data_IF_832891742466
#
_entry.id   IF_832891742466
#
_cell.length_a   1.000
_cell.length_b   1.000
_cell.length_c   1.000
_cell.angle_alpha   90.00
_cell.angle_beta   90.00
_cell.angle_gamma   90.00
#
_symmetry.space_group_name_H-M   'P 1'
#
loop_
_entity.id
_entity.type
_entity.pdbx_description
1 polymer ?
#
# COMPACT_ATOMS: atom_id res chain seq x y z
N UNK A 1 -19.89 -3.59 -6.84
CA UNK A 1 -18.78 -2.33 -6.40
C UNK A 1 -18.15 -3.62 -5.41
N UNK A 2 -18.39 -3.88 -4.62
CA UNK A 2 -18.29 -4.35 -3.46
C UNK A 2 -17.49 -5.90 -3.78
N UNK A 3 -16.78 -6.59 -3.56
CA UNK A 3 -16.63 -7.56 -3.77
C UNK A 3 -15.76 -8.68 -2.63
N UNK A 4 -15.21 -8.45 -1.63
CA UNK A 4 -15.15 -9.10 -0.37
C UNK A 4 -15.26 -8.70 1.05
N UNK A 5 -15.31 -9.05 2.00
CA UNK A 5 -14.73 -8.65 3.64
C UNK A 5 -13.89 -9.63 4.12
N UNK A 6 -12.88 -9.04 4.51
CA UNK A 6 -12.11 -10.44 5.60
C UNK A 6 -11.80 -9.41 6.82
N UNK A 7 -11.34 -10.33 8.05
CA UNK A 7 -10.77 -9.91 9.37
C UNK A 7 -9.42 -10.76 9.27
N UNK A 8 -8.52 -10.13 9.40
CA UNK A 8 -6.97 -10.48 9.85
C UNK A 8 -6.72 -10.25 11.01
N UNK A 9 -6.03 -11.38 11.63
CA UNK A 9 -5.23 -11.07 12.86
C UNK A 9 -3.43 -11.17 12.70
N UNK A 10 -3.00 -10.41 13.23
CA UNK A 10 -1.20 -11.11 12.55
C UNK A 10 -1.04 -11.69 11.26
N UNK A 11 -0.43 -12.99 10.90
CA UNK A 11 -0.33 -13.23 10.27
C UNK A 11 -1.27 -14.48 9.47
N UNK A 12 -2.76 -14.31 10.36
CA UNK A 12 -3.71 -15.05 10.37
C UNK A 12 -5.10 -14.62 9.59
N UNK A 13 -5.70 -14.68 8.38
CA UNK A 13 -6.54 -14.19 8.08
C UNK A 13 -8.09 -15.34 8.51
N UNK A 14 -8.22 -14.37 9.54
CA UNK A 14 -9.68 -15.26 10.52
C UNK A 14 -11.12 -15.31 9.76
N UNK A 15 -11.43 -14.17 8.72
CA UNK A 15 -12.18 -14.81 7.68
C UNK A 15 -12.26 -14.00 6.48
N UNK A 16 -12.84 -14.91 5.55
CA UNK A 16 -12.74 -14.33 3.95
C UNK A 16 -14.52 -14.31 3.82
N UNK A 17 -14.99 -13.56 3.26
CA UNK A 17 -16.22 -13.79 2.49
C UNK A 17 -15.91 -14.30 1.01
N UNK A 18 -15.10 -14.59 0.29
CA UNK A 18 -15.00 -14.53 -0.85
C UNK A 18 -13.75 -15.80 -1.10
N UNK A 19 -14.13 -16.27 -1.15
CA UNK A 19 -12.39 -17.69 -1.39
C UNK A 19 -11.51 -16.99 -2.52
N UNK A 20 -12.15 -16.49 -3.56
CA UNK A 20 -11.07 -15.88 -4.53
C UNK A 20 -10.61 -14.65 -4.57
N UNK A 21 -10.92 -13.99 -3.18
CA UNK A 21 -10.19 -13.03 -2.74
C UNK A 21 -9.27 -13.06 -1.95
N UNK A 22 -9.33 -14.22 -1.18
CA UNK A 22 -8.24 -14.95 -0.42
C UNK A 22 -6.44 -14.06 -0.64
N UNK A 23 -6.26 -14.56 -1.83
CA UNK A 23 -4.86 -13.95 -2.30
C UNK A 23 -4.54 -12.69 -2.68
N UNK A 24 -5.46 -12.05 -2.62
CA UNK A 24 -5.68 -10.43 -2.31
C UNK A 24 -5.28 -10.00 -1.20
N UNK A 25 -6.28 -10.33 0.03
CA UNK A 25 -6.36 -10.21 1.05
C UNK A 25 -5.02 -10.61 1.68
N UNK A 26 -4.32 -11.98 1.56
CA UNK A 26 -2.64 -12.20 1.76
C UNK A 26 -1.55 -11.07 1.69
N UNK A 27 -2.05 -10.01 0.37
CA UNK A 27 -1.04 -8.69 0.19
C UNK A 27 -0.98 -8.01 1.39
N UNK A 28 -1.66 -7.90 2.21
CA UNK A 28 -2.18 -7.39 3.38
C UNK A 28 -0.94 -7.88 4.05
N UNK A 29 -0.93 -9.43 4.49
CA UNK A 29 0.48 -9.63 5.46
C UNK A 29 1.78 -9.07 4.87
N UNK A 30 1.71 -9.16 3.59
CA UNK A 30 3.04 -8.53 3.04
C UNK A 30 3.46 -7.51 3.01
N UNK A 31 2.42 -6.35 2.73
CA UNK A 31 2.34 -5.45 3.17
C UNK A 31 2.66 -4.85 4.89
N UNK A 32 2.19 -6.06 5.63
CA UNK A 32 2.60 -5.37 6.98
C UNK A 32 3.83 -5.83 8.02
N UNK A 33 4.26 -6.52 6.58
CA UNK A 33 6.05 -6.95 6.84
C UNK A 33 6.72 -5.90 6.78
N UNK A 34 6.30 -4.92 5.99
CA UNK A 34 7.04 -3.60 5.34
C UNK A 34 6.80 -2.75 6.51
N UNK A 35 5.38 -2.41 7.24
CA UNK A 35 4.80 -1.52 8.08
C UNK A 35 6.12 -1.78 9.66
N UNK A 36 6.86 -3.02 9.86
CA UNK A 36 7.03 -3.20 10.96
C UNK A 36 8.45 -2.04 11.38
N UNK A 37 8.53 -1.48 9.52
CA UNK A 37 10.08 -0.53 9.67
C UNK A 37 9.90 0.79 9.83
N UNK A 38 8.55 1.15 10.25
CA UNK A 38 7.78 2.50 10.14
C UNK A 38 6.76 2.57 10.87
N UNK A 39 6.56 3.97 11.94
CA UNK A 39 5.19 4.18 12.74
C UNK A 39 4.25 4.51 12.13
N UNK A 40 4.04 3.41 10.75
CA UNK A 40 2.84 3.61 10.22
C UNK A 40 1.62 2.88 9.80
N UNK A 41 0.45 3.04 9.65
CA UNK A 41 -0.46 2.20 9.69
C UNK A 41 -1.13 1.99 8.05
N UNK A 42 -1.64 1.28 7.75
CA UNK A 42 -2.08 0.22 6.45
C UNK A 42 -3.40 0.90 6.38
N UNK A 43 -3.15 1.98 5.21
CA UNK A 43 -5.18 2.66 5.08
C UNK A 43 -5.43 1.98 3.63
N UNK A 44 -5.13 1.62 2.76
CA UNK A 44 -5.34 0.67 1.40
C UNK A 44 -4.09 0.69 0.85
N UNK A 45 -4.50 -0.54 -0.34
CA UNK A 45 -3.71 -1.31 -1.27
C UNK A 45 -4.69 -1.16 -2.75
N UNK A 46 -4.14 -0.80 -3.68
CA UNK A 46 -4.85 -0.76 -4.75
C UNK A 46 -4.20 -1.74 -5.83
N UNK A 47 -4.55 -2.67 -6.72
CA UNK A 47 -3.98 -3.45 -7.88
C UNK A 47 -5.03 -2.72 -9.05
N UNK A 48 -3.97 -3.68 -9.80
CA UNK A 48 -4.75 -3.42 -11.67
C UNK A 48 -4.30 -4.46 -12.18
N UNK A 49 -5.49 -4.95 -13.23
CA UNK A 49 -4.99 -5.82 -13.67
C UNK A 49 -5.94 -5.59 -15.50
N UNK A 50 -5.51 -6.13 -16.47
CA UNK A 50 -5.95 -5.20 -17.64
C UNK A 50 -7.74 -6.34 -18.00
N UNK A 51 -7.87 -7.65 -17.15
CA UNK A 51 -9.12 -8.22 -17.17
C UNK A 51 -10.19 -7.77 -16.35
N UNK A 52 -9.42 -7.40 -14.86
CA UNK A 52 -10.59 -6.80 -13.44
C UNK A 52 -10.40 -5.43 -13.46
N UNK A 53 -9.75 -4.57 -14.57
CA UNK A 53 -9.34 -2.86 -14.10
C UNK A 53 -8.73 -2.61 -13.02
N UNK A 54 -9.21 -1.44 -12.02
CA UNK A 54 -8.86 -1.55 -10.68
C UNK A 54 -9.60 -1.92 -9.61
N UNK A 55 -9.00 -2.92 -8.27
CA UNK A 55 -9.69 -2.97 -7.23
C UNK A 55 -8.64 -2.47 -6.56
N UNK A 56 -9.36 -1.98 -5.25
CA UNK A 56 -8.50 -1.77 -3.92
C UNK A 56 -8.98 -2.65 -3.05
N UNK A 57 -8.57 -2.60 -2.09
CA UNK A 57 -8.41 -3.11 -0.54
C UNK A 57 -8.49 -1.68 0.33
N UNK A 58 -9.72 -1.76 1.23
CA UNK A 58 -9.70 -0.46 2.08
C UNK A 58 -9.42 -1.12 3.28
N UNK A 59 -8.47 -0.75 4.41
CA UNK A 59 -8.24 -1.21 5.25
C UNK A 59 -8.11 -0.51 6.63
N UNK A 60 -8.87 -1.10 7.59
CA UNK A 60 -8.69 -0.19 9.26
C UNK A 60 -7.62 -1.29 10.16
N UNK A 61 -6.76 -1.07 10.44
CA UNK A 61 -5.74 -0.90 10.84
C UNK A 61 -5.55 -0.51 12.28
N UNK A 62 -5.75 -1.48 13.25
CA UNK A 62 -6.04 -1.39 15.28
C UNK A 62 -4.59 -2.17 14.95
N UNK A 63 -4.14 -1.41 15.70
CA UNK A 63 -3.40 -1.87 17.39
C UNK A 63 -3.84 -2.27 18.39
N UNK A 64 -3.80 -3.34 19.13
CA UNK A 64 -4.88 -4.04 19.87
C UNK A 64 -3.81 -3.32 21.38
N UNK A 65 -4.23 -3.78 22.97
CA UNK A 65 -3.44 -3.61 24.21
C UNK A 65 -1.97 -4.09 24.24
N UNK A 66 -2.28 -5.13 23.25
CA UNK A 66 -1.43 -6.50 23.63
C UNK A 66 -0.40 -5.78 22.56
N UNK A 67 -0.75 -4.70 21.45
CA UNK A 67 0.41 -4.97 20.23
C UNK A 67 0.41 -5.13 19.05
N UNK A 68 -1.04 -6.45 19.41
CA UNK A 68 -1.09 -6.43 17.87
C UNK A 68 -1.64 -6.27 16.81
N UNK A 69 -1.46 -6.31 15.62
CA UNK A 69 -2.36 -6.13 14.28
C UNK A 69 -3.72 -6.91 13.94
N UNK A 70 -4.40 -6.06 14.22
CA UNK A 70 -5.59 -6.23 13.83
C UNK A 70 -6.52 -5.65 12.40
N UNK A 71 -6.69 -6.33 11.42
CA UNK A 71 -6.59 -5.62 9.83
C UNK A 71 -8.56 -6.16 9.74
N UNK A 72 -9.34 -5.15 9.26
CA UNK A 72 -10.91 -4.98 8.96
C UNK A 72 -10.29 -4.45 7.55
N UNK A 73 -11.07 -5.37 6.86
CA UNK A 73 -10.55 -5.12 5.28
C UNK A 73 -12.05 -5.30 4.43
N UNK A 74 -12.21 -4.53 3.10
CA UNK A 74 -12.94 -4.68 2.28
C UNK A 74 -12.58 -4.52 0.95
N UNK A 75 -12.46 -5.39 -0.55
CA UNK A 75 -11.45 -5.55 -1.47
C UNK A 75 -13.23 -4.94 -2.01
N UNK A 76 -12.97 -3.80 -3.46
CA UNK A 76 -13.94 -3.90 -4.55
C UNK A 76 -13.08 -2.70 -5.52
N UNK A 77 -13.93 -2.46 -6.35
CA UNK A 77 -13.85 -1.66 -7.51
C UNK A 77 -13.96 0.02 -6.77
N UNK A 78 -13.40 0.49 -5.73
CA UNK A 78 -13.29 1.36 -4.95
C UNK A 78 -12.71 2.82 -5.72
N UNK A 79 -12.77 4.06 -5.65
CA UNK A 79 -12.01 4.81 -5.95
C UNK A 79 -10.71 5.46 -4.55
N UNK A 80 -9.92 5.66 -4.85
CA UNK A 80 -8.90 5.77 -3.91
C UNK A 80 -9.49 7.57 -2.61
N UNK A 81 -10.47 8.03 -3.09
CA UNK A 81 -10.90 9.20 -2.11
C UNK A 81 -12.52 8.95 -1.99
N UNK A 82 -12.71 7.23 -1.86
CA UNK A 82 -14.09 7.17 -1.56
C UNK A 82 -14.47 7.25 0.37
N UNK A 83 -15.87 7.98 0.25
CA UNK A 83 -15.75 8.19 2.03
C UNK A 83 -16.70 6.98 1.60
N UNK A 84 -17.74 7.16 1.42
CA UNK A 84 -18.69 5.96 1.82
C UNK A 84 -18.37 4.40 1.55
N UNK A 85 -16.85 4.12 1.47
CA UNK A 85 -16.35 2.81 1.27
C UNK A 85 -15.47 2.78 2.49
N UNK A 86 -14.87 4.35 3.45
CA UNK A 86 -14.58 4.02 4.62
C UNK A 86 -15.83 3.78 5.39
N UNK A 87 -16.83 4.99 5.10
CA UNK A 87 -17.88 4.77 6.49
C UNK A 87 -18.45 2.99 6.97
N UNK A 88 -18.65 2.28 5.38
CA UNK A 88 -18.92 1.18 5.46
C UNK A 88 -17.69 0.19 5.89
N UNK A 89 -16.29 0.41 6.01
CA UNK A 89 -15.64 -0.35 6.61
C UNK A 89 -15.61 0.07 8.27
N UNK A 90 -16.02 1.21 8.51
CA UNK A 90 -16.07 1.44 9.73
C UNK A 90 -17.02 0.68 10.90
N UNK A 91 -17.80 0.69 10.09
CA UNK A 91 -19.45 0.14 10.39
C UNK A 91 -19.15 -1.33 10.23
N UNK A 92 -18.79 -2.22 9.56
CA UNK A 92 -18.08 -3.55 9.81
C UNK A 92 -17.04 -3.55 10.82
N UNK A 93 -16.39 -2.94 10.65
CA UNK A 93 -15.64 -2.95 12.11
C UNK A 93 -16.18 -3.12 13.49
N UNK A 94 -17.07 -1.89 13.37
CA UNK A 94 -17.97 -1.76 14.88
C UNK A 94 -18.87 -2.77 14.58
N UNK A 95 -19.46 -3.42 13.90
CA UNK A 95 -20.49 -4.56 13.70
C UNK A 95 -19.69 -5.64 14.52
N UNK A 96 -18.74 -6.19 13.70
CA UNK A 96 -17.82 -7.16 14.69
C UNK A 96 -17.45 -7.35 16.09
N UNK A 97 -16.80 -5.73 16.35
CA UNK A 97 -16.42 -5.71 17.59
C UNK A 97 -17.74 -5.40 18.80
N UNK A 98 -18.89 -5.02 18.02
CA UNK A 98 -20.19 -5.21 19.05
C UNK A 98 -20.67 -6.39 19.51
N UNK A 99 -20.43 -7.77 17.97
CA UNK A 99 -20.46 -8.82 18.59
C UNK A 99 -19.45 -9.80 18.85
N UNK A 100 -18.20 -9.76 19.03
CA UNK A 100 -17.18 -10.33 19.83
C UNK A 100 -16.58 -9.42 21.09
N UNK A 101 -16.84 -8.11 21.32
CA UNK A 101 -16.47 -7.00 22.34
C UNK A 101 -14.87 -6.93 22.66
N UNK A 102 -13.92 -7.94 22.48
CA UNK A 102 -12.79 -8.21 22.58
C UNK A 102 -12.04 -9.26 21.48
N UNK A 103 -10.62 -8.98 21.72
CA UNK A 103 -9.69 -10.11 21.20
C UNK A 103 -10.09 -10.89 21.02
N UNK A 104 -10.15 -11.84 22.55
CA UNK A 104 -9.98 -12.78 23.03
C UNK A 104 -10.79 -13.77 22.15
N UNK A 105 -12.14 -13.16 22.86
CA UNK A 105 -13.32 -13.45 22.31
C UNK A 105 -13.65 -13.79 20.36
N UNK A 106 -12.92 -12.63 19.68
CA UNK A 106 -13.06 -12.44 18.20
C UNK A 106 -12.22 -13.95 18.11
N UNK A 107 -10.68 -14.29 18.74
CA UNK A 107 -10.12 -15.52 17.96
C UNK A 107 -10.64 -16.57 18.40
N UNK A 108 -11.37 -16.85 19.83
CA UNK A 108 -11.86 -17.91 20.29
C UNK A 108 -12.97 -18.79 19.34
N UNK A 109 -13.97 -17.17 18.47
CA UNK A 109 -14.91 -17.56 17.98
C UNK A 109 -14.56 -17.62 16.47
N UNK A 110 -13.28 -17.09 15.86
CA UNK A 110 -13.20 -17.49 14.65
C UNK A 110 -13.23 -19.14 14.00
N UNK A 111 -12.82 -20.01 15.11
CA UNK A 111 -12.11 -21.61 14.97
C UNK A 111 -13.81 -21.81 15.20
N UNK A 112 -14.49 -21.29 15.09
CA UNK A 112 -16.21 -21.76 15.16
C UNK A 112 -17.18 -21.58 14.26
N UNK A 113 -17.96 -22.55 13.29
CA UNK A 113 -18.21 -22.54 12.60
C UNK A 113 -19.56 -21.65 12.51
N UNK A 114 -19.18 -21.24 13.57
CA UNK A 114 -21.29 -19.93 13.46
C UNK A 114 -20.51 -18.66 13.42
N UNK A 115 -19.24 -18.33 13.34
CA UNK A 115 -18.88 -17.29 13.68
C UNK A 115 -18.87 -16.77 11.93
N UNK A 116 -18.70 -17.64 10.68
CA UNK A 116 -18.53 -17.37 9.25
C UNK A 116 -20.31 -16.55 9.14
N UNK A 117 -21.11 -17.61 9.94
CA UNK A 117 -22.62 -17.10 9.91
C UNK A 117 -22.87 -15.69 10.28
N UNK A 118 -22.50 -15.56 11.30
CA UNK A 118 -22.48 -14.28 12.18
C UNK A 118 -21.87 -13.36 11.13
N UNK A 119 -21.02 -13.30 10.77
CA UNK A 119 -20.21 -12.10 9.74
C UNK A 119 -20.72 -12.34 8.51
N UNK A 120 -21.02 -13.24 7.84
CA UNK A 120 -22.00 -13.31 6.60
C UNK A 120 -23.57 -12.32 6.90
N UNK A 121 -24.06 -11.95 7.80
CA UNK A 121 -25.48 -11.78 8.70
C UNK A 121 -24.75 -10.23 8.34
N UNK A 122 -23.38 -9.62 9.22
CA UNK A 122 -23.29 -8.30 9.13
C UNK A 122 -22.94 -7.36 7.43
N UNK A 123 -22.23 -9.07 6.98
CA UNK A 123 -22.19 -8.25 5.76
C UNK A 123 -22.99 -7.78 4.73
N UNK A 124 -24.13 -9.30 4.38
CA UNK A 124 -25.44 -8.95 3.90
C UNK A 124 -25.82 -7.19 4.07
N UNK A 125 -26.11 -6.70 5.57
CA UNK A 125 -26.86 -5.90 5.95
C UNK A 125 -25.79 -4.51 5.33
N UNK A 126 -24.86 -4.76 5.39
CA UNK A 126 -23.47 -3.97 4.31
C UNK A 126 -23.94 -3.64 3.46
N UNK A 127 -23.95 -4.53 2.44
CA UNK A 127 -23.70 -4.56 1.10
C UNK A 127 -25.42 -3.92 1.01
N UNK A 128 -26.45 -4.03 1.70
CA UNK A 128 -27.64 -3.98 1.21
C UNK A 128 -27.68 -2.27 1.46
N UNK A 129 -27.05 -2.17 2.52
CA UNK A 129 -26.87 -0.23 3.22
C UNK A 129 -26.09 0.50 2.00
N UNK A 130 -24.89 -0.15 1.84
CA UNK A 130 -23.88 0.91 0.79
C UNK A 130 -23.90 0.77 -0.42
N UNK A 131 -24.65 -0.49 -1.10
CA UNK A 131 -25.42 -0.20 -2.29
C UNK A 131 -24.87 0.57 -3.22
N UNK A 132 -26.31 1.32 -3.17
CA UNK A 132 -26.53 2.83 -3.57
C UNK A 132 -25.91 3.74 -3.22
N UNK A 133 -25.35 4.37 -2.00
CA UNK A 133 -24.05 5.15 -1.84
C UNK A 133 -23.50 5.19 -2.37
N UNK A 134 -22.71 3.97 -2.95
CA UNK A 134 -21.71 4.05 -3.32
C UNK A 134 -21.40 3.61 -4.53
N UNK A 135 -22.86 3.72 -5.46
CA UNK A 135 -22.68 3.75 -6.78
C UNK A 135 -23.32 5.01 -7.19
N UNK A 136 -23.68 6.34 -6.29
CA UNK A 136 -24.12 8.05 -6.18
C UNK A 136 -22.97 8.52 -5.97
N UNK A 137 -21.72 8.52 -5.01
CA UNK A 137 -21.32 8.90 -4.81
C UNK A 137 -20.12 9.62 -5.63
N UNK A 138 -20.33 11.38 -5.84
CA UNK A 138 -19.37 12.13 -6.04
C UNK A 138 -17.95 12.14 -5.83
N UNK A 139 -16.99 12.26 -6.16
CA UNK A 139 -15.82 12.22 -5.12
C UNK A 139 -15.20 13.46 -5.92
N UNK A 140 -14.89 14.43 -4.86
CA UNK A 140 -14.20 15.74 -5.27
C UNK A 140 -12.95 15.44 -4.68
N UNK A 141 -12.16 16.42 -5.43
CA UNK A 141 -10.81 15.62 -5.39
C UNK A 141 -10.62 17.12 -3.60
N UNK A 142 -10.55 16.35 -3.02
CA UNK A 142 -9.74 17.78 -1.37
C UNK A 142 -8.13 17.31 -2.07
N UNK A 143 -8.46 19.12 -2.52
CA UNK A 143 -6.68 19.70 -2.32
C UNK A 143 -5.88 19.98 -1.22
N UNK A 144 -6.43 19.47 0.15
CA UNK A 144 -6.75 19.60 1.53
C UNK A 144 -5.24 19.25 2.12
N UNK A 145 -3.99 18.56 1.14
CA UNK A 145 -2.97 17.86 2.03
C UNK A 145 -1.91 19.34 1.93
N UNK A 146 -2.47 20.03 2.84
CA UNK A 146 -1.61 21.45 3.65
C UNK A 146 0.11 20.87 4.10
N UNK A 147 0.21 19.76 4.05
CA UNK A 147 1.85 19.42 3.89
C UNK A 147 2.21 19.19 3.14
N UNK A 148 3.99 20.07 2.90
CA UNK A 148 4.88 19.30 2.38
C UNK A 148 5.07 18.09 2.19
N UNK A 149 5.07 18.52 0.08
CA UNK A 149 5.71 17.68 -1.06
C UNK A 149 6.74 17.00 -0.54
N UNK A 150 7.33 16.08 -0.30
CA UNK A 150 8.67 15.66 -0.25
C UNK A 150 8.38 13.99 -0.66
N UNK A 151 9.83 13.31 -1.36
CA UNK A 151 9.67 12.14 -1.41
C UNK A 151 10.83 11.66 -0.87
N UNK A 152 10.98 10.28 -0.11
CA UNK A 152 11.44 9.94 0.73
C UNK A 152 12.26 8.78 0.14
N UNK A 153 12.03 7.78 -0.53
CA UNK A 153 12.67 6.89 -1.56
C UNK A 153 12.28 6.80 -3.08
N UNK A 154 13.29 6.30 -3.85
CA UNK A 154 13.19 6.08 -4.73
C UNK A 154 13.77 4.87 -5.56
N UNK A 155 13.39 3.89 -5.66
CA UNK A 155 14.13 2.19 -6.17
C UNK A 155 13.89 2.00 -7.80
N UNK A 156 14.76 1.31 -8.54
CA UNK A 156 14.94 0.61 -9.59
C UNK A 156 15.29 -0.37 -9.19
N UNK A 157 14.63 -1.75 -9.91
CA UNK A 157 15.35 -3.06 -9.87
C UNK A 157 15.03 -3.66 -11.22
N UNK A 158 15.67 -5.06 -11.38
CA UNK A 158 15.52 -6.02 -12.58
C UNK A 158 14.85 -7.41 -11.78
N UNK A 159 14.34 -8.05 -12.22
CA UNK A 159 13.90 -9.30 -11.98
C UNK A 159 13.97 -9.56 -9.87
N UNK A 160 13.74 -8.29 -9.55
CA UNK A 160 13.80 -8.40 -7.98
C UNK A 160 15.13 -7.85 -7.09
N UNK A 161 16.20 -7.94 -8.42
CA UNK A 161 17.56 -7.49 -8.06
C UNK A 161 17.20 -5.36 -8.19
N UNK A 162 17.88 -4.62 -6.66
CA UNK A 162 18.22 -3.28 -7.14
C UNK A 162 19.38 -3.07 -7.81
N UNK A 163 19.16 -1.89 -8.67
CA UNK A 163 19.63 -1.63 -9.92
C UNK A 163 20.10 0.12 -8.56
N UNK A 164 19.03 0.38 -8.49
CA UNK A 164 19.64 1.97 -7.84
C UNK A 164 18.07 1.70 -7.04
N UNK A 165 18.75 2.40 -5.59
CA UNK A 165 17.98 2.40 -4.66
C UNK A 165 18.49 3.62 -3.57
N UNK A 166 17.67 4.78 -3.75
CA UNK A 166 18.08 5.97 -3.39
C UNK A 166 17.32 6.43 -2.28
N UNK A 167 17.85 6.87 -0.94
CA UNK A 167 17.09 6.80 0.36
C UNK A 167 17.18 8.62 0.62
N UNK A 168 16.15 9.79 0.13
CA UNK A 168 16.01 11.02 0.53
C UNK A 168 16.03 11.64 1.63
N UNK A 169 14.95 11.32 2.66
CA UNK A 169 14.82 11.31 3.23
C UNK A 169 15.14 9.88 4.94
N UNK A 170 16.57 10.84 5.45
CA UNK A 170 17.14 10.17 6.38
C UNK A 170 16.36 10.00 7.70
N UNK A 171 15.18 10.39 7.66
CA UNK A 171 14.78 10.25 9.08
C UNK A 171 13.92 9.43 9.25
N UNK A 172 13.56 8.32 8.16
CA UNK A 172 13.05 6.68 8.20
C UNK A 172 14.15 6.38 8.39
N UNK A 173 15.33 6.12 9.39
CA UNK A 173 16.38 5.80 10.07
C UNK A 173 16.08 5.55 11.14
N UNK A 174 15.35 6.95 11.88
CA UNK A 174 15.10 6.81 13.72
C UNK A 174 14.18 5.81 13.77
N UNK A 175 13.18 5.76 13.06
CA UNK A 175 12.14 4.33 13.33
C UNK A 175 13.23 3.33 13.68
N UNK A 176 14.14 3.11 13.22
CA UNK A 176 14.71 1.92 13.13
C UNK A 176 15.75 1.83 14.51
N UNK A 177 16.11 2.36 15.66
CA UNK A 177 17.11 3.09 16.72
C UNK A 177 18.38 2.76 15.92
N UNK A 178 18.88 3.33 14.98
CA UNK A 178 20.07 3.00 14.27
C UNK A 178 20.96 4.08 14.00
N UNK A 179 21.95 4.07 14.33
CA UNK A 179 23.05 5.20 13.84
C UNK A 179 22.89 5.89 12.09
N UNK A 180 22.92 7.36 11.51
CA UNK A 180 22.76 7.56 10.50
C UNK A 180 24.00 7.43 9.78
N UNK A 181 24.52 6.36 9.71
CA UNK A 181 26.39 5.97 9.14
C UNK A 181 25.46 5.16 7.85
N UNK A 182 27.00 5.76 6.52
CA UNK A 182 26.57 5.20 5.27
C UNK A 182 26.21 3.87 5.37
N UNK A 183 26.98 3.10 6.11
CA UNK A 183 26.50 1.37 6.08
C UNK A 183 25.12 1.00 6.35
N UNK A 184 24.38 1.92 8.04
CA UNK A 184 23.22 1.71 7.96
C UNK A 184 21.91 2.10 6.94
N UNK A 185 22.82 3.30 5.95
CA UNK A 185 21.65 3.93 4.94
C UNK A 185 21.49 2.40 4.22
N UNK A 186 22.71 2.35 3.61
CA UNK A 186 22.89 1.17 2.70
C UNK A 186 21.76 -0.28 3.33
N UNK A 187 22.15 -0.34 4.11
CA UNK A 187 21.71 -1.87 4.29
C UNK A 187 20.29 -1.71 4.68
N UNK A 188 19.94 -0.37 5.37
CA UNK A 188 18.14 0.06 5.30
C UNK A 188 17.77 -0.29 3.99
N UNK A 189 18.56 0.64 3.24
CA UNK A 189 17.86 0.96 1.65
C UNK A 189 17.78 -0.38 0.99
N UNK A 190 18.67 -1.31 0.89
CA UNK A 190 18.67 -2.49 0.65
C UNK A 190 17.21 -3.32 0.52
N UNK A 191 17.48 -3.56 2.61
CA UNK A 191 16.00 -4.24 2.77
C UNK A 191 14.51 -3.50 2.42
N UNK A 192 14.48 -2.76 2.45
CA UNK A 192 13.22 -1.44 1.70
C UNK A 192 13.33 -2.19 0.50
N UNK A 193 13.76 -2.15 -0.53
CA UNK A 193 13.88 -2.97 -1.84
C UNK A 193 13.60 -3.72 -2.08
N UNK A 194 13.77 -4.64 -1.09
CA UNK A 194 13.61 -6.24 -1.43
C UNK A 194 12.24 -6.67 -0.79
N UNK A 195 11.74 -5.86 0.03
CA UNK A 195 10.42 -5.93 0.32
C UNK A 195 9.40 -5.53 -0.08
N UNK A 196 9.94 -3.79 -0.90
CA UNK A 196 8.46 -3.83 -1.72
C UNK A 196 8.82 -4.76 -3.10
N UNK A 197 9.87 -5.01 -4.07
CA UNK A 197 9.98 -6.22 -4.65
C UNK A 197 9.13 -7.59 -4.32
N UNK A 198 9.72 -8.19 -2.71
CA UNK A 198 8.72 -8.65 -2.29
C UNK A 198 7.03 -8.68 -2.36
N UNK A 199 6.61 -7.84 -1.85
CA UNK A 199 4.81 -7.21 -2.19
C UNK A 199 4.74 -7.25 -3.33
N UNK A 200 5.98 -6.68 -4.37
CA UNK A 200 5.22 -6.60 -5.97
C UNK A 200 5.03 -7.77 -6.61
N UNK A 201 6.17 -8.75 -6.36
CA UNK A 201 5.73 -10.09 -6.70
C UNK A 201 5.13 -11.39 -6.30
N UNK A 202 5.14 -10.74 -5.07
CA UNK A 202 3.69 -11.80 -4.28
C UNK A 202 2.50 -11.46 -4.47
N UNK A 203 2.33 -10.24 -5.09
CA UNK A 203 1.18 -9.75 -5.20
C UNK A 203 0.97 -9.95 -6.93
N UNK A 204 1.77 -9.92 -7.83
CA UNK A 204 1.38 -10.69 -9.50
C UNK A 204 1.48 -12.25 -9.10
N UNK A 205 2.32 -12.66 -8.42
CA UNK A 205 1.99 -14.55 -8.14
C UNK A 205 0.78 -14.45 -7.81
N UNK A 206 0.13 -14.25 -6.70
CA UNK A 206 -1.17 -14.93 -5.95
C UNK A 206 -2.41 -14.40 -6.44
N UNK A 207 -2.42 -12.90 -6.68
CA UNK A 207 -3.65 -12.23 -7.07
C UNK A 207 -3.78 -12.38 -9.13
N UNK A 208 -2.50 -12.61 -9.49
CA UNK A 208 -2.42 -12.56 -11.24
C UNK A 208 -2.64 -10.66 -11.62
N UNK A 209 -2.35 -9.82 -10.42
CA UNK A 209 -2.91 -8.52 -10.78
C UNK A 209 -1.61 -7.56 -10.34
N UNK A 210 -1.42 -6.55 -10.98
CA UNK A 210 -0.31 -5.65 -9.86
C UNK A 210 -0.56 -4.94 -9.39
N UNK A 211 0.25 -4.87 -8.47
CA UNK A 211 0.14 -3.76 -7.29
C UNK A 211 0.29 -2.08 -8.06
N UNK A 212 -0.41 -1.02 -7.55
CA UNK A 212 -0.22 0.07 -8.32
C UNK A 212 0.55 1.27 -6.92
N UNK A 213 -0.48 1.00 -6.31
CA UNK A 213 -0.48 2.00 -4.98
C UNK A 213 -0.50 1.59 -3.59
N UNK A 214 0.05 1.96 -2.81
CA UNK A 214 -0.14 1.72 -1.20
C UNK A 214 -0.03 3.13 -0.78
N UNK A 215 -1.49 3.15 0.10
CA UNK A 215 -1.37 4.67 1.12
C UNK A 215 -1.42 3.97 2.25
N UNK A 216 -1.12 4.99 3.04
CA UNK A 216 -0.34 4.76 4.94
C UNK A 216 -0.65 5.88 5.35
N UNK A 217 -1.39 5.88 7.26
CA UNK A 217 -1.16 7.08 7.24
C UNK A 217 -0.12 7.20 8.42
N UNK A 218 0.68 7.96 8.89
CA UNK A 218 1.70 8.60 9.34
C UNK A 218 0.85 8.65 11.03
N UNK A 219 1.60 7.52 12.11
CA UNK A 219 0.98 7.38 13.42
C UNK A 219 1.52 8.77 14.32
N UNK A 220 2.70 9.11 13.91
CA UNK A 220 2.95 10.45 14.98
C UNK A 220 2.51 11.46 14.19
N UNK A 221 2.41 11.85 13.42
CA UNK A 221 1.83 12.59 12.26
C UNK A 221 0.94 12.75 11.07
N UNK A 222 -0.27 12.85 12.25
CA UNK A 222 -1.79 12.22 11.94
C UNK A 222 -2.15 12.81 10.15
N UNK A 223 -1.48 14.29 10.03
CA UNK A 223 -1.47 14.90 8.64
C UNK A 223 -0.90 14.47 7.53
N UNK A 224 0.28 13.25 7.74
CA UNK A 224 1.10 13.03 6.81
C UNK A 224 0.46 11.76 6.14
N UNK A 225 0.00 12.00 4.98
CA UNK A 225 -0.12 10.54 4.32
C UNK A 225 1.07 10.03 3.46
N UNK A 226 1.69 8.90 3.54
CA UNK A 226 2.51 8.12 2.67
C UNK A 226 2.03 7.60 1.88
N UNK A 227 2.69 7.67 0.56
CA UNK A 227 2.37 6.52 -0.53
C UNK A 227 3.32 6.00 -1.40
N UNK A 228 2.94 5.05 -1.58
CA UNK A 228 4.17 3.97 -2.46
C UNK A 228 2.96 3.56 -3.61
N UNK A 229 3.94 4.35 -4.29
CA UNK A 229 3.99 4.08 -6.02
C UNK A 229 4.60 3.03 -6.64
N UNK A 230 3.94 1.84 -7.71
CA UNK A 230 4.49 0.42 -8.42
C UNK A 230 4.67 0.75 -9.43
N UNK A 231 5.58 0.96 -10.34
CA UNK A 231 5.86 1.71 -11.65
C UNK A 231 6.48 -0.13 -12.30
N UNK A 232 6.07 0.03 -13.92
CA UNK A 232 7.34 -0.95 -14.44
C UNK A 232 7.78 0.17 -16.12
N UNK A 233 8.56 -0.57 -16.31
CA UNK A 233 8.95 -0.04 -17.76
C UNK A 233 10.21 -1.12 -18.24
N UNK A 234 9.78 -1.57 -19.18
CA UNK A 234 10.89 -2.06 -19.94
C UNK A 234 11.39 -3.68 -19.40
N UNK A 235 10.60 -4.63 -18.18
CA UNK A 235 11.30 -5.61 -17.40
C UNK A 235 11.87 -4.81 -16.14
N UNK A 236 11.67 -3.65 -16.16
CA UNK A 236 12.61 -3.67 -14.95
C UNK A 236 11.40 -2.76 -14.17
N UNK A 237 11.10 -2.80 -12.69
CA UNK A 237 10.31 -2.44 -11.77
C UNK A 237 10.90 -0.91 -11.25
N UNK A 238 9.90 0.00 -10.84
CA UNK A 238 10.05 1.13 -10.25
C UNK A 238 9.20 1.59 -8.94
N UNK A 239 9.90 1.50 -7.97
CA UNK A 239 9.45 1.94 -6.99
C UNK A 239 9.37 3.31 -6.37
N UNK A 240 8.33 4.06 -5.73
CA UNK A 240 8.79 5.36 -4.96
C UNK A 240 7.57 5.43 -4.14
N UNK A 241 8.54 5.88 -2.99
CA UNK A 241 7.71 6.36 -1.52
C UNK A 241 7.66 7.82 -1.54
N UNK A 242 6.47 8.49 -1.24
CA UNK A 242 6.49 10.27 -0.91
C UNK A 242 5.11 10.03 -0.13
N UNK A 243 5.68 11.30 0.51
CA UNK A 243 4.58 12.20 1.45
C UNK A 243 3.65 13.53 0.83
N UNK A 244 2.65 13.57 0.57
CA UNK A 244 1.78 14.73 0.39
C UNK A 244 0.56 14.68 -0.57
N UNK A 245 0.54 15.68 -1.09
CA UNK A 245 -0.58 15.29 -1.96
C UNK A 245 -0.31 14.71 -2.71
N UNK A 246 -1.36 13.04 -3.16
CA UNK A 246 -1.44 11.55 -4.08
C UNK A 246 -1.88 12.32 -5.29
N UNK A 247 -2.35 13.32 -5.97
CA UNK A 247 -1.95 13.57 -6.93
C UNK A 247 -1.04 14.42 -7.65
N UNK A 248 -0.52 15.37 -6.92
CA UNK A 248 1.01 16.12 -7.33
C UNK A 248 2.01 14.47 -7.36
N UNK A 249 1.92 13.43 -6.32
CA UNK A 249 2.73 12.46 -6.47
C UNK A 249 2.52 11.46 -7.64
N UNK A 250 1.49 11.54 -7.77
CA UNK A 250 0.77 10.78 -9.22
C UNK A 250 1.61 10.87 -10.53
N UNK A 251 1.59 12.39 -10.80
CA UNK A 251 1.67 13.02 -11.58
C UNK A 251 2.88 13.17 -11.75
N UNK A 252 4.17 13.50 -10.58
CA UNK A 252 5.48 13.45 -10.52
C UNK A 252 6.31 12.20 -11.21
N UNK A 253 5.77 11.20 -10.37
CA UNK A 253 5.52 9.45 -10.60
C UNK A 253 5.14 8.86 -12.18
N UNK A 254 4.48 10.02 -13.06
CA UNK A 254 4.16 9.55 -14.58
C UNK A 254 5.30 9.93 -15.14
N UNK A 255 6.05 11.54 -14.76
CA UNK A 255 6.84 12.27 -15.67
C UNK A 255 8.05 11.38 -15.50
N UNK A 256 8.26 11.17 -14.24
CA UNK A 256 9.63 10.11 -14.07
C UNK A 256 9.74 8.79 -15.00
N UNK A 257 8.54 8.07 -14.85
CA UNK A 257 8.52 7.29 -15.76
C UNK A 257 8.52 7.59 -17.51
N UNK A 258 8.04 8.64 -17.74
CA UNK A 258 7.87 8.84 -19.28
C UNK A 258 9.72 9.69 -19.73
N UNK A 259 10.26 9.70 -18.79
CA UNK A 259 11.50 10.39 -18.87
C UNK A 259 12.20 8.87 -19.24
N UNK A 260 12.06 7.69 -17.84
CA UNK A 260 13.02 6.75 -18.23
C UNK A 260 12.57 5.95 -19.25
N UNK A 261 11.17 5.96 -19.35
CA UNK A 261 10.98 4.65 -21.18
C UNK A 261 11.88 5.42 -21.98
N UNK A 262 12.78 6.25 -22.18
CA UNK A 262 13.13 7.35 -23.41
C UNK A 262 14.23 6.74 -23.54
N UNK A 263 15.32 6.63 -21.96
CA UNK A 263 16.75 6.07 -21.75
C UNK A 263 17.09 5.13 -22.57
N UNK A 264 18.15 5.14 -23.00
CA UNK A 264 18.59 3.73 -23.75
C UNK A 264 18.69 2.59 -22.69
N UNK A 265 19.30 2.85 -21.53
CA UNK A 265 19.41 1.82 -20.15
C UNK A 265 18.47 1.42 -19.81
N UNK A 266 17.27 1.61 -20.91
CA UNK A 266 15.88 0.94 -20.42
C UNK A 266 15.76 0.13 -21.61
N UNK A 267 16.15 0.13 -22.62
CA UNK A 267 15.42 -0.50 -23.69
C UNK A 267 15.96 -1.89 -24.11
N UNK A 268 17.00 -2.72 -23.26
CA UNK A 268 17.92 -3.60 -23.48
C UNK A 268 17.54 -4.15 -21.98
N UNK A 269 17.06 -5.75 -22.11
CA UNK A 269 17.49 -6.68 -20.61
C UNK A 269 18.61 -6.55 -19.67
N UNK A 270 18.00 -6.41 -18.18
CA UNK A 270 19.46 -5.92 -17.49
C UNK A 270 20.69 -7.05 -17.57
N UNK A 271 21.58 -6.76 -18.07
CA UNK A 271 22.19 -7.72 -18.18
C UNK A 271 23.59 -8.15 -16.61
N UNK A 272 23.25 -7.26 -15.39
CA UNK A 272 24.09 -7.45 -14.58
C UNK A 272 25.24 -6.05 -14.78
N UNK A 273 24.89 -5.64 -15.59
CA UNK A 273 26.48 -4.52 -15.36
C UNK A 273 25.09 -3.40 -15.14
N UNK A 274 26.06 -2.27 -14.04
CA UNK A 274 25.23 -1.49 -13.34
C UNK A 274 25.78 -0.07 -14.32
N UNK A 275 27.15 0.00 -14.97
CA UNK A 275 27.69 1.21 -15.33
C UNK A 275 26.69 1.76 -16.50
N UNK A 276 25.52 1.27 -17.18
CA UNK A 276 24.43 1.70 -17.82
C UNK A 276 23.77 2.83 -17.22
N UNK A 277 23.27 2.87 -16.09
CA UNK A 277 22.26 3.13 -15.03
C UNK A 277 23.25 4.56 -14.25
N UNK A 278 24.26 4.57 -14.26
CA UNK A 278 25.17 5.37 -13.19
C UNK A 278 24.52 6.96 -13.23
N UNK A 279 24.67 7.36 -14.59
CA UNK A 279 23.66 8.48 -14.57
C UNK A 279 22.11 9.06 -13.90
N UNK A 280 21.46 7.68 -13.94
CA UNK A 280 19.92 7.81 -13.15
C UNK A 280 19.70 8.46 -12.00
N UNK A 281 20.95 8.40 -11.27
CA UNK A 281 20.76 9.27 -9.69
C UNK A 281 20.75 10.34 -9.96
N UNK A 282 21.28 11.29 -10.97
CA UNK A 282 20.95 12.50 -11.54
C UNK A 282 19.39 12.97 -12.15
N UNK A 283 18.49 11.82 -12.80
CA UNK A 283 17.41 12.04 -12.75
C UNK A 283 16.48 12.03 -12.03
N UNK A 284 16.77 11.39 -11.17
CA UNK A 284 16.28 10.71 -9.66
C UNK A 284 16.09 12.41 -8.83
N UNK A 285 17.07 12.82 -8.80
CA UNK A 285 17.80 13.93 -8.35
C UNK A 285 16.48 15.48 -8.63
N UNK A 286 16.94 15.41 -9.93
CA UNK A 286 15.77 16.24 -10.87
C UNK A 286 14.43 16.64 -10.22
N UNK A 287 13.99 14.81 -10.50
CA UNK A 287 12.55 14.92 -10.15
C UNK A 287 12.22 15.47 -8.86
N UNK A 288 13.11 15.19 -7.92
CA UNK A 288 13.32 15.54 -6.42
C UNK A 288 13.12 17.36 -6.36
N UNK A 289 13.93 17.78 -6.90
CA UNK A 289 13.92 19.22 -7.11
C UNK A 289 12.88 19.82 -7.88
N UNK A 290 12.19 19.01 -8.56
CA UNK A 290 10.81 19.20 -9.40
C UNK A 290 9.33 19.27 -8.17
N UNK A 291 10.15 18.33 -7.26
CA UNK A 291 8.54 17.80 -6.35
C UNK A 291 8.78 19.24 -5.32
N UNK A 292 10.10 19.63 -4.98
CA UNK A 292 9.85 20.79 -3.73
C UNK A 292 9.19 22.22 -4.24
N UNK A 293 9.37 22.20 -5.81
CA UNK A 293 9.29 23.57 -6.39
C UNK A 293 7.92 24.16 -6.88
N UNK A 294 6.77 22.60 -6.79
CA UNK A 294 5.68 23.05 -7.32
C UNK A 294 4.80 23.50 -5.94
N UNK A 295 4.94 24.68 -5.75
CA UNK A 295 4.06 25.14 -5.04
C UNK A 295 2.27 25.36 -5.56
#
# INVERSE_FOLDING_TARGET
MISGFTVILEDDILYCSDENKYNSFEIVLFVEKLMKFFKWRLRNICFKSKKVGKERIIVEHVITNAGQNLFFCVVGSFSAGSQEAFKMLKEFRKQVNNQYKDLARLKFASEEPTFNQVINLIIEYLQDKYLEPLEEEIIYEKTNDIGQNTILYAGISAQGLPIISQLYDKNLLMTLEKDKTSENIELFTSDLSAKLATISMNTLIRTKTKIKEIHLDDTVNNNSKKVILFGNINGYSIDFIANGNFFKIKSIFKKLKSKMVLDSAFQNDFSGDLRPFKHLKYYLDEVVKEFDQIY
#
